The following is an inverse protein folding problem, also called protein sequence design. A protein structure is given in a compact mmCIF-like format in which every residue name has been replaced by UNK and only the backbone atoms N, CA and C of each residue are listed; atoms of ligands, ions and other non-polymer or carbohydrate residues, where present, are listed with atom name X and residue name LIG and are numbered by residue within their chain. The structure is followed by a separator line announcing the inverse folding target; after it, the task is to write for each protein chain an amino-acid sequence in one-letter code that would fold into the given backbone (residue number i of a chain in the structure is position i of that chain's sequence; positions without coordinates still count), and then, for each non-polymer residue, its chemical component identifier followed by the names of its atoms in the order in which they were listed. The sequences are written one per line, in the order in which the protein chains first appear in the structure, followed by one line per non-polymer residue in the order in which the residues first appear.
data_IF_307486251723
#
_entry.id   IF_307486251723
#
_cell.length_a   1.000
_cell.length_b   1.000
_cell.length_c   1.000
_cell.angle_alpha   90.00
_cell.angle_beta   90.00
_cell.angle_gamma   90.00
#
_symmetry.space_group_name_H-M   'P 1'
#
loop_
_entity.id
_entity.type
_entity.pdbx_description
1 polymer ?
#
# COMPACT_ATOMS: atom_id res chain seq x y z
N UNK A 1 -11.85 50.82 -17.51
CA UNK A 1 -10.33 50.28 -18.26
C UNK A 1 -9.61 49.96 -16.60
N UNK A 2 -9.73 49.19 -15.31
CA UNK A 2 -9.32 47.83 -16.16
C UNK A 2 -9.22 46.79 -14.84
N UNK A 3 -10.35 45.64 -15.02
CA UNK A 3 -9.86 44.94 -14.24
C UNK A 3 -9.08 44.71 -12.71
N UNK A 4 -9.88 44.26 -12.18
CA UNK A 4 -9.37 43.19 -10.63
C UNK A 4 -8.76 41.96 -11.49
N UNK A 5 -7.33 41.76 -10.93
CA UNK A 5 -6.53 40.40 -11.32
C UNK A 5 -7.33 39.35 -10.35
N UNK A 6 -8.33 38.93 -10.12
CA UNK A 6 -8.91 37.36 -9.50
C UNK A 6 -8.06 36.54 -9.77
N UNK A 7 -6.82 36.31 -9.55
CA UNK A 7 -5.82 34.91 -9.69
C UNK A 7 -6.94 33.71 -9.06
N UNK A 8 -7.34 33.30 -10.11
CA UNK A 8 -8.22 31.74 -10.56
C UNK A 8 -7.75 30.60 -9.12
N UNK A 9 -8.34 30.91 -8.21
CA UNK A 9 -8.21 29.30 -7.33
C UNK A 9 -8.81 28.39 -8.20
N UNK A 10 -7.54 27.34 -8.83
CA UNK A 10 -8.07 25.65 -8.81
C UNK A 10 -8.55 25.33 -8.05
N UNK A 11 -9.80 25.27 -8.37
CA UNK A 11 -10.69 24.23 -7.75
C UNK A 11 -10.36 22.96 -7.04
N UNK A 12 -10.77 22.66 -5.67
CA UNK A 12 -10.94 21.57 -5.58
C UNK A 12 -9.98 20.16 -6.09
N UNK A 13 -8.81 20.34 -5.30
CA UNK A 13 -7.82 18.71 -4.61
C UNK A 13 -7.84 19.13 -3.14
N UNK A 14 -8.43 18.10 -2.13
CA UNK A 14 -8.11 18.33 -0.65
C UNK A 14 -6.35 18.35 -0.34
N UNK A 15 -5.31 19.06 0.17
CA UNK A 15 -4.10 18.50 0.45
C UNK A 15 -4.03 17.42 1.06
N UNK A 16 -4.64 16.65 0.99
CA UNK A 16 -4.57 15.15 2.06
C UNK A 16 -3.69 14.30 0.95
N UNK A 17 -3.83 14.55 -0.54
CA UNK A 17 -3.36 13.28 -1.46
C UNK A 17 -1.57 13.94 -1.35
N UNK A 18 -0.93 14.33 -0.69
CA UNK A 18 0.52 14.92 -0.77
C UNK A 18 0.87 13.61 -0.20
N UNK A 19 1.50 12.50 -1.04
CA UNK A 19 2.21 11.81 -0.50
C UNK A 19 1.92 10.62 0.46
N UNK A 20 1.32 10.12 0.93
CA UNK A 20 0.57 9.09 1.82
C UNK A 20 2.17 8.22 1.81
N UNK A 21 3.39 8.09 2.32
CA UNK A 21 4.51 7.11 2.94
C UNK A 21 4.23 5.89 2.64
N UNK A 22 4.51 5.02 1.31
CA UNK A 22 4.03 3.86 1.08
C UNK A 22 4.39 3.24 2.39
N UNK A 23 3.51 2.88 3.56
CA UNK A 23 3.79 2.18 4.40
C UNK A 23 4.32 1.01 4.46
N UNK A 24 5.71 0.82 4.55
CA UNK A 24 5.63 -0.99 5.14
C UNK A 24 5.42 -0.79 6.14
N UNK A 25 4.41 -2.38 5.80
CA UNK A 25 4.22 -3.26 7.21
C UNK A 25 5.01 -4.66 6.92
N UNK A 26 4.84 -5.00 8.14
CA UNK A 26 5.27 -6.68 8.21
C UNK A 26 4.18 -7.66 7.83
N UNK A 27 3.95 -8.51 7.60
CA UNK A 27 2.82 -9.25 6.81
C UNK A 27 2.08 -9.85 8.06
N UNK A 28 2.50 -9.95 9.64
CA UNK A 28 1.94 -9.56 10.99
C UNK A 28 0.61 -8.25 11.12
N UNK A 29 1.35 -7.18 10.82
CA UNK A 29 0.33 -5.70 10.37
C UNK A 29 -0.14 -6.17 9.78
N UNK A 30 0.07 -6.43 8.68
CA UNK A 30 -0.66 -6.86 7.25
C UNK A 30 -2.38 -7.27 7.20
N UNK A 31 -2.10 -8.46 8.29
CA UNK A 31 -2.81 -9.43 8.98
C UNK A 31 -3.86 -8.62 10.00
N UNK A 32 -3.21 -7.99 11.06
CA UNK A 32 -4.19 -7.26 12.20
C UNK A 32 -4.76 -6.25 11.53
N UNK A 33 -4.42 -5.85 10.20
CA UNK A 33 -4.76 -4.56 10.18
C UNK A 33 -6.28 -4.74 8.86
N UNK A 34 -6.04 -5.67 8.00
CA UNK A 34 -6.68 -6.17 6.77
C UNK A 34 -7.69 -6.87 6.68
N UNK A 35 -7.29 -8.23 8.47
CA UNK A 35 -7.99 -9.06 8.24
C UNK A 35 -7.73 -10.50 7.48
N UNK A 36 -6.37 -10.57 6.43
CA UNK A 36 -5.88 -11.37 5.29
C UNK A 36 -5.40 -12.71 6.18
N UNK A 37 -5.15 -13.64 6.03
CA UNK A 37 -4.42 -15.23 6.53
C UNK A 37 -3.37 -14.86 6.35
N UNK A 38 -2.18 -14.84 7.70
CA UNK A 38 -0.97 -14.42 7.49
C UNK A 38 -0.06 -15.57 6.90
N UNK A 39 -0.99 -16.88 7.03
CA UNK A 39 0.27 -17.94 6.24
C UNK A 39 -0.12 -17.84 4.46
N UNK A 40 -1.09 -17.17 3.90
CA UNK A 40 -1.52 -16.42 2.78
C UNK A 40 -0.57 -15.58 2.21
N UNK A 41 -0.28 -14.94 2.84
CA UNK A 41 0.79 -13.45 3.06
C UNK A 41 2.46 -13.72 2.91
N UNK A 42 2.37 -15.18 3.92
CA UNK A 42 3.87 -15.64 4.06
C UNK A 42 4.14 -16.12 2.48
N UNK A 43 2.79 -16.81 2.21
CA UNK A 43 3.27 -18.23 0.91
C UNK A 43 3.27 -17.53 -0.43
N UNK A 44 2.36 -15.83 -0.94
CA UNK A 44 2.48 -15.37 -1.59
C UNK A 44 4.03 -14.58 -1.79
N UNK A 45 4.63 -14.23 -0.71
CA UNK A 45 5.79 -13.63 -0.60
C UNK A 45 7.00 -14.61 -1.30
N UNK A 46 6.50 -15.72 -0.24
CA UNK A 46 7.61 -17.23 -1.00
C UNK A 46 7.79 -17.22 -2.23
N UNK A 47 5.98 -17.26 -2.91
CA UNK A 47 5.85 -17.54 -4.45
C UNK A 47 6.53 -16.21 -5.32
N UNK A 48 7.11 -15.22 -4.73
CA UNK A 48 7.33 -14.27 -5.39
C UNK A 48 5.96 -13.15 -6.15
N UNK A 49 4.86 -13.52 -5.58
CA UNK A 49 3.58 -13.09 -5.88
C UNK A 49 3.38 -11.51 -5.63
N UNK A 50 3.51 -11.62 -4.14
CA UNK A 50 3.68 -10.48 -3.48
C UNK A 50 5.54 -10.02 -3.05
N UNK A 51 5.47 -8.56 -3.80
CA UNK A 51 7.08 -8.20 -3.77
C UNK A 51 7.19 -7.81 -2.26
N UNK A 52 8.31 -8.31 -1.61
CA UNK A 52 8.45 -7.94 -0.22
C UNK A 52 10.28 -7.61 0.05
N UNK A 53 10.23 -6.47 1.33
CA UNK A 53 11.96 -5.99 1.59
C UNK A 53 12.48 -7.26 2.52
N UNK A 54 13.29 -7.77 2.10
CA UNK A 54 13.75 -8.35 3.34
C UNK A 54 14.73 -7.20 4.65
N UNK A 55 14.12 -6.71 5.76
CA UNK A 55 14.64 -5.71 6.31
C UNK A 55 14.89 -6.68 7.75
N UNK A 56 15.42 -8.24 7.63
CA UNK A 56 16.13 -8.96 8.78
C UNK A 56 17.10 -8.83 8.90
N UNK A 57 18.04 -8.71 9.85
CA UNK A 57 19.30 -8.84 10.18
C UNK A 57 20.03 -10.24 10.50
N UNK A 58 20.99 -10.97 9.95
CA UNK A 58 21.56 -12.24 10.42
C UNK A 58 20.35 -13.19 10.52
N UNK A 59 20.42 -14.08 11.26
CA UNK A 59 19.56 -14.99 10.90
C UNK A 59 18.04 -14.95 11.34
N UNK A 60 17.32 -14.30 11.08
CA UNK A 60 16.05 -13.34 11.53
C UNK A 60 15.39 -12.49 10.56
N UNK A 61 14.94 -13.31 9.31
CA UNK A 61 14.22 -12.19 7.97
C UNK A 61 13.10 -11.62 9.05
N UNK A 62 13.16 -10.92 8.14
CA UNK A 62 11.98 -9.16 8.82
C UNK A 62 11.25 -9.12 7.82
N UNK A 63 10.19 -9.35 7.18
CA UNK A 63 10.04 -9.17 5.75
C UNK A 63 8.68 -7.77 5.85
N UNK A 64 8.99 -7.05 5.24
CA UNK A 64 8.25 -5.75 5.13
C UNK A 64 7.25 -5.75 3.72
N UNK A 65 6.54 -5.43 3.54
CA UNK A 65 5.72 -5.67 2.39
C UNK A 65 5.06 -3.96 2.30
N UNK A 66 5.21 -3.27 1.16
CA UNK A 66 4.46 -2.56 0.71
C UNK A 66 2.93 -2.48 0.86
N UNK A 67 2.19 -1.04 1.35
CA UNK A 67 1.12 -1.35 1.55
C UNK A 67 0.25 -1.31 0.18
N UNK A 68 0.92 -0.35 -0.39
CA UNK A 68 0.23 -0.38 -2.29
C UNK A 68 0.23 -1.80 -2.87
N UNK A 69 1.76 -2.41 -2.63
CA UNK A 69 1.55 -3.95 -3.60
C UNK A 69 0.27 -5.21 -2.54
N UNK A 70 0.35 -4.61 -1.43
CA UNK A 70 -0.15 -5.61 -0.69
C UNK A 70 -1.65 -5.56 -1.17
N UNK A 71 -2.50 -3.85 -1.19
CA UNK A 71 -3.87 -3.91 -1.59
C UNK A 71 -4.01 -3.99 -2.96
N UNK A 72 -3.09 -4.26 -4.01
CA UNK A 72 -2.82 -4.33 -5.55
C UNK A 72 -3.17 -5.96 -5.63
N UNK A 73 -2.26 -6.46 -4.77
CA UNK A 73 -2.30 -8.19 -5.13
C UNK A 73 -3.34 -8.65 -4.13
N UNK A 74 -4.56 -8.17 -3.32
CA UNK A 74 -5.52 -8.46 -2.50
C UNK A 74 -6.49 -8.32 -3.68
N UNK A 75 -6.12 -7.39 -4.54
CA UNK A 75 -7.49 -7.70 -5.33
C UNK A 75 -7.59 -8.86 -6.01
N UNK A 76 -6.37 -9.11 -6.75
CA UNK A 76 -6.10 -10.24 -7.84
C UNK A 76 -6.66 -11.64 -7.48
N UNK A 77 -6.78 -11.35 -5.37
CA UNK A 77 -7.68 -12.84 -5.04
C UNK A 77 -9.36 -12.70 -5.00
N UNK A 78 -9.67 -11.69 -5.44
CA UNK A 78 -11.01 -11.37 -5.50
C UNK A 78 -11.65 -12.19 -6.36
N UNK A 79 -12.24 -13.33 -5.64
CA UNK A 79 -13.37 -14.51 -6.74
C UNK A 79 -14.88 -13.65 -6.56
N UNK A 80 -15.06 -12.60 -7.82
CA UNK A 80 -16.63 -12.28 -8.31
C UNK A 80 -16.53 -10.57 -8.28
N UNK A 81 -16.33 -10.38 -10.00
CA UNK A 81 -16.61 -9.00 -10.35
C UNK A 81 -16.38 -9.61 -11.98
N UNK A 82 -16.97 -10.23 -12.28
CA UNK A 82 -17.60 -10.61 -13.79
C UNK A 82 -18.88 -10.66 -14.19
#
# INVERSE_FOLDING_TARGET
MTLNSQTARPDGVPAAYIEAEDRMLTPQALWKRYGLPRDLIYEAIHTEDLPAYNAGRGDKPRFLVAVSDFLTWRETLRVGNK
#
